data_IF_330850563107
#
_entry.id   IF_330850563107
#
_cell.length_a   1.000
_cell.length_b   1.000
_cell.length_c   1.000
_cell.angle_alpha   90.00
_cell.angle_beta   90.00
_cell.angle_gamma   90.00
#
_symmetry.space_group_name_H-M   'P 1'
#
loop_
_entity.id
_entity.type
_entity.pdbx_description
1 polymer ?
#
# COMPACT_ATOMS: atom_id res chain seq x y z
N UNK A 1 6.49 -53.34 53.68
CA UNK A 1 4.87 -52.88 53.67
C UNK A 1 4.52 -51.98 52.62
N UNK A 2 3.71 -51.74 51.90
CA UNK A 2 2.53 -52.78 51.04
C UNK A 2 2.48 -51.41 49.92
N UNK A 3 2.39 -51.84 49.00
CA UNK A 3 1.43 -50.77 48.08
C UNK A 3 0.07 -51.45 47.60
N UNK A 4 -0.83 -50.39 47.51
CA UNK A 4 -2.21 -50.77 46.85
C UNK A 4 -2.86 -49.06 46.41
N UNK A 5 -2.56 -48.66 45.52
CA UNK A 5 -3.94 -49.08 44.07
C UNK A 5 -5.22 -48.21 44.50
N UNK A 6 -5.30 -46.81 44.14
CA UNK A 6 -6.97 -47.57 43.33
C UNK A 6 -7.36 -45.93 42.23
N UNK A 7 -7.33 -45.88 40.70
CA UNK A 7 -7.98 -44.98 39.85
C UNK A 7 -9.59 -44.70 40.11
N UNK A 8 -9.31 -43.51 40.43
CA UNK A 8 -11.00 -42.84 39.72
C UNK A 8 -11.35 -41.88 39.03
N UNK A 9 -11.27 -42.14 37.50
CA UNK A 9 -11.63 -40.65 36.64
C UNK A 9 -12.95 -40.24 37.52
N UNK A 10 -12.44 -38.51 36.94
CA UNK A 10 -13.79 -37.38 36.88
C UNK A 10 -13.49 -36.58 36.30
N UNK A 11 -14.51 -36.61 35.14
CA UNK A 11 -14.18 -35.59 33.83
C UNK A 11 -14.66 -33.82 34.64
N UNK A 12 -13.58 -33.14 34.05
CA UNK A 12 -13.95 -31.85 33.85
C UNK A 12 -13.62 -31.21 32.50
N UNK A 13 -15.14 -31.31 32.10
CA UNK A 13 -15.35 -30.34 30.78
C UNK A 13 -15.60 -28.88 30.56
N UNK A 14 -14.40 -28.46 30.24
CA UNK A 14 -14.97 -26.64 29.86
C UNK A 14 -13.68 -26.66 29.73
N UNK A 15 -13.75 -26.34 28.33
CA UNK A 15 -12.68 -24.82 27.53
C UNK A 15 -13.39 -24.98 26.10
N UNK A 16 -14.13 -24.36 25.48
CA UNK A 16 -14.22 -24.07 24.91
C UNK A 16 -14.74 -22.49 24.75
N UNK A 17 -13.48 -21.74 24.21
CA UNK A 17 -12.95 -20.62 23.85
C UNK A 17 -12.39 -20.21 23.17
N UNK A 18 -13.48 -19.70 21.96
CA UNK A 18 -12.66 -18.65 20.97
C UNK A 18 -11.21 -19.01 20.07
N UNK A 19 -11.67 -20.05 19.13
CA UNK A 19 -10.70 -20.02 17.48
C UNK A 19 -10.97 -18.34 17.33
N UNK A 20 -10.01 -17.29 17.30
CA UNK A 20 -10.27 -15.93 17.43
C UNK A 20 -9.71 -16.14 15.51
N UNK A 21 -10.38 -16.85 14.47
CA UNK A 21 -10.00 -16.49 13.26
C UNK A 21 -9.78 -14.82 12.80
N UNK A 22 -8.17 -14.71 13.52
CA UNK A 22 -7.67 -13.37 12.79
C UNK A 22 -8.38 -13.59 10.87
N UNK A 23 -8.89 -12.63 10.78
CA UNK A 23 -9.06 -12.35 9.40
C UNK A 23 -8.17 -11.12 8.55
N UNK A 24 -7.32 -11.61 7.24
CA UNK A 24 -6.17 -10.98 7.07
C UNK A 24 -7.28 -9.57 6.99
N UNK A 25 -6.48 -8.08 7.18
CA UNK A 25 -7.14 -7.32 7.22
C UNK A 25 -6.76 -6.14 5.56
N UNK A 26 -7.89 -6.10 4.99
CA UNK A 26 -7.81 -5.91 4.15
C UNK A 26 -6.90 -4.66 3.73
N UNK A 27 -5.72 -4.48 2.99
CA UNK A 27 -5.11 -3.26 2.37
C UNK A 27 -6.24 -2.66 1.18
N UNK A 28 -6.73 -1.64 1.47
CA UNK A 28 -7.68 -1.48 0.32
C UNK A 28 -6.98 0.36 0.27
N UNK A 29 -6.40 0.88 -1.22
CA UNK A 29 -6.30 1.79 -1.65
C UNK A 29 -7.42 2.69 -1.30
N UNK A 30 -7.63 3.42 -0.12
CA UNK A 30 -9.03 4.07 0.16
C UNK A 30 -8.59 5.46 -0.89
N UNK A 31 -9.62 5.75 -1.90
CA UNK A 31 -9.16 7.01 -2.71
C UNK A 31 -10.20 8.16 -2.29
N UNK A 32 -10.26 8.29 -1.06
CA UNK A 32 -10.99 9.55 -0.85
C UNK A 32 -10.32 10.55 -1.67
N UNK A 33 -12.06 11.18 -2.55
CA UNK A 33 -12.04 12.31 -2.90
C UNK A 33 -11.93 13.53 -2.49
N UNK A 34 -10.69 14.35 -2.39
CA UNK A 34 -11.17 15.33 -2.67
C UNK A 34 -10.75 16.51 -3.82
N UNK A 35 -11.56 16.79 -3.70
CA UNK A 35 -11.21 18.20 -5.37
C UNK A 35 -10.47 18.30 -5.10
N UNK A 36 -9.34 17.89 -5.86
CA UNK A 36 -7.95 18.37 -6.72
C UNK A 36 -8.35 20.16 -6.92
N UNK A 37 -8.46 20.87 -6.11
CA UNK A 37 -8.19 22.80 -6.63
C UNK A 37 -6.71 22.47 -6.82
N UNK A 38 -5.93 22.63 -7.87
CA UNK A 38 -4.73 22.58 -8.32
C UNK A 38 -5.20 24.17 -8.77
N UNK A 39 -4.43 25.20 -7.10
CA UNK A 39 -3.63 26.48 -7.07
C UNK A 39 -2.54 26.13 -7.72
N UNK A 40 -2.51 26.47 -9.07
CA UNK A 40 -1.80 26.93 -9.78
C UNK A 40 -0.99 27.92 -9.36
N UNK A 41 0.14 28.25 -8.22
CA UNK A 41 0.59 29.10 -7.54
C UNK A 41 1.66 29.70 -8.58
N UNK A 42 1.01 30.47 -9.90
CA UNK A 42 2.12 31.14 -10.96
C UNK A 42 2.95 32.39 -10.01
N UNK A 43 4.09 31.90 -9.82
CA UNK A 43 4.95 33.21 -9.26
C UNK A 43 5.59 33.96 -10.98
N UNK A 44 4.52 35.13 -10.73
CA UNK A 44 5.09 36.12 -11.53
C UNK A 44 6.44 37.15 -11.17
N UNK A 45 7.56 36.48 -11.60
CA UNK A 45 8.49 37.54 -10.99
C UNK A 45 8.55 38.60 -12.56
N UNK A 46 7.51 39.71 -11.74
CA UNK A 46 8.09 41.04 -12.43
C UNK A 46 9.49 41.78 -12.16
N UNK A 47 10.32 41.13 -13.44
CA UNK A 47 11.18 41.58 -13.26
C UNK A 47 11.04 43.49 -13.81
N UNK A 48 11.16 44.22 -12.74
CA UNK A 48 11.46 45.52 -13.07
C UNK A 48 12.46 46.13 -13.67
N UNK A 49 12.55 46.02 -15.06
CA UNK A 49 13.79 46.87 -15.80
C UNK A 49 13.73 48.19 -15.18
N UNK A 50 14.84 48.10 -14.54
CA UNK A 50 14.91 49.64 -14.24
C UNK A 50 15.43 50.73 -15.28
N UNK A 51 15.21 52.10 -15.25
CA UNK A 51 15.29 52.74 -16.09
C UNK A 51 16.56 52.58 -16.98
N UNK A 52 16.11 52.84 -17.96
CA UNK A 52 17.35 53.04 -19.34
C UNK A 52 18.51 53.87 -18.71
N UNK A 53 19.74 53.38 -18.27
CA UNK A 53 20.91 53.63 -18.19
C UNK A 53 21.74 54.07 -19.78
N UNK A 54 21.56 55.21 -20.27
CA UNK A 54 22.38 55.40 -21.50
C UNK A 54 23.82 55.61 -20.90
N UNK A 55 24.75 54.80 -21.42
CA UNK A 55 26.36 54.78 -21.53
C UNK A 55 26.57 54.30 -22.74
N UNK A 56 27.25 55.82 -23.59
CA UNK A 56 28.08 55.68 -24.49
C UNK A 56 27.48 55.46 -26.25
N UNK A 57 25.80 55.92 -26.06
CA UNK A 57 25.52 55.73 -27.71
C UNK A 57 24.69 54.80 -27.91
N UNK A 58 25.20 53.59 -27.79
CA UNK A 58 24.86 52.57 -28.22
C UNK A 58 23.63 51.95 -27.84
N UNK A 59 22.50 51.57 -28.80
CA UNK A 59 21.35 50.71 -27.72
C UNK A 59 21.46 49.12 -28.28
N UNK A 60 21.88 48.35 -26.93
CA UNK A 60 21.63 46.87 -27.54
C UNK A 60 20.21 46.93 -26.99
N UNK A 61 19.38 46.49 -27.89
CA UNK A 61 17.71 46.19 -27.92
C UNK A 61 18.42 44.30 -28.48
N UNK A 62 17.43 43.78 -27.30
CA UNK A 62 17.17 42.49 -27.29
C UNK A 62 15.44 42.46 -27.08
N UNK A 63 15.05 42.13 -28.43
CA UNK A 63 13.44 41.47 -28.76
C UNK A 63 13.56 40.49 -28.19
N UNK A 64 12.47 40.02 -27.53
CA UNK A 64 11.70 39.06 -26.76
C UNK A 64 10.27 39.13 -27.31
N UNK A 65 10.39 38.29 -28.07
CA UNK A 65 8.62 37.75 -28.83
C UNK A 65 8.14 37.22 -27.88
N UNK A 66 6.55 38.06 -27.07
CA UNK A 66 5.99 37.56 -26.79
C UNK A 66 4.83 36.46 -27.43
N UNK A 67 4.74 34.97 -26.74
CA UNK A 67 4.07 33.98 -27.60
C UNK A 67 2.41 34.78 -27.01
N UNK A 68 1.83 34.92 -27.69
CA UNK A 68 0.20 35.66 -27.31
C UNK A 68 -0.71 34.01 -27.30
N UNK A 69 -1.04 33.41 -25.88
CA UNK A 69 -1.97 32.66 -25.70
C UNK A 69 -3.58 33.20 -25.24
N UNK A 70 -3.91 33.67 -26.57
CA UNK A 70 -5.36 34.18 -25.96
C UNK A 70 -6.34 33.27 -25.42
N UNK A 71 -6.60 33.05 -24.21
CA UNK A 71 -7.95 32.65 -23.53
C UNK A 71 -8.52 33.37 -22.55
N UNK A 72 -10.03 33.64 -23.26
CA UNK A 72 -11.11 34.94 -22.74
C UNK A 72 -11.01 34.87 -21.09
N UNK A 73 -10.85 35.99 -20.67
CA UNK A 73 -11.55 36.45 -19.37
C UNK A 73 -13.39 35.84 -18.72
N UNK A 74 -13.31 35.32 -17.99
CA UNK A 74 -14.62 34.83 -16.60
C UNK A 74 -14.89 36.16 -16.56
N UNK A 75 -16.28 36.51 -16.45
CA UNK A 75 -16.89 37.94 -16.15
C UNK A 75 -16.67 37.45 -14.07
N UNK A 76 -16.62 38.78 -13.33
CA UNK A 76 -16.51 38.51 -11.72
C UNK A 76 -17.84 38.36 -11.63
N UNK A 77 -18.65 37.16 -10.92
CA UNK A 77 -19.52 37.26 -10.24
C UNK A 77 -19.55 37.93 -8.64
N UNK A 78 -19.44 38.91 -8.41
CA UNK A 78 -19.66 39.48 -6.51
C UNK A 78 -20.71 38.51 -5.94
N UNK A 79 -20.59 37.63 -5.12
CA UNK A 79 -21.84 37.81 -3.95
C UNK A 79 -20.77 37.80 -2.68
N UNK A 80 -21.70 38.86 -2.03
CA UNK A 80 -21.21 39.20 -0.82
C UNK A 80 -22.23 38.41 0.11
N UNK A 81 -22.04 37.12 1.57
CA UNK A 81 -22.84 36.86 2.67
C UNK A 81 -22.48 37.37 3.69
N UNK A 82 -23.25 38.29 4.08
CA UNK A 82 -23.27 39.12 5.14
C UNK A 82 -23.47 37.55 6.72
N UNK A 83 -22.74 37.67 7.29
CA UNK A 83 -22.42 36.94 8.98
C UNK A 83 -23.30 37.80 10.12
N UNK A 84 -24.46 37.08 10.52
CA UNK A 84 -25.34 37.16 11.49
C UNK A 84 -25.24 36.63 12.45
N UNK A 85 -24.56 36.78 13.72
CA UNK A 85 -25.06 36.14 15.12
C UNK A 85 -26.24 36.64 15.59
N UNK A 86 -27.04 35.74 16.43
CA UNK A 86 -26.50 35.58 17.93
C UNK A 86 -26.78 34.47 18.77
N UNK A 87 -26.20 34.74 20.17
CA UNK A 87 -26.26 33.74 21.03
C UNK A 87 -27.20 32.58 22.08
N UNK A 88 -27.05 32.08 22.08
CA UNK A 88 -26.91 30.70 23.57
C UNK A 88 -28.06 30.60 23.75
N UNK A 89 -28.57 29.43 24.28
CA UNK A 89 -28.91 28.76 25.29
C UNK A 89 -28.93 26.90 24.81
N UNK A 90 -28.91 25.86 26.11
CA UNK A 90 -28.46 24.96 26.58
C UNK A 90 -30.10 24.15 27.11
N UNK A 91 -30.21 23.24 26.54
CA UNK A 91 -30.50 22.25 27.40
C UNK A 91 -30.69 20.55 26.25
N UNK A 92 -30.29 19.63 27.37
CA UNK A 92 -30.66 18.02 27.18
C UNK A 92 -31.38 18.08 26.58
N UNK A 93 -31.45 15.95 25.71
CA UNK A 93 -32.44 15.65 25.33
C UNK A 93 -31.87 14.12 24.92
N UNK A 94 -32.25 13.02 25.93
CA UNK A 94 -31.32 11.96 25.23
C UNK A 94 -32.41 11.27 24.64
N UNK A 95 -31.79 10.42 23.38
CA UNK A 95 -33.38 9.58 22.29
C UNK A 95 -32.58 8.11 22.64
N UNK A 96 -33.73 7.68 22.89
CA UNK A 96 -33.77 6.12 23.09
C UNK A 96 -34.15 5.11 22.00
N UNK A 97 -33.85 4.61 21.27
CA UNK A 97 -33.83 3.36 20.52
C UNK A 97 -36.04 2.68 20.74
N UNK A 98 -36.40 2.53 18.99
CA UNK A 98 -37.57 1.58 19.52
C UNK A 98 -38.02 1.51 17.95
N UNK A 99 -37.87 -0.02 17.53
CA UNK A 99 -38.24 -0.30 16.26
C UNK A 99 -39.78 -0.69 16.35
N UNK A 100 -40.41 -0.63 14.98
CA UNK A 100 -41.33 -1.89 14.43
C UNK A 100 -41.78 -1.68 13.38
N UNK A 101 -41.64 -2.55 12.37
CA UNK A 101 -42.25 -2.55 10.53
C UNK A 101 -43.74 -2.41 10.74
N UNK A 102 -43.65 -2.34 9.17
CA UNK A 102 -45.44 -1.78 8.57
C UNK A 102 -45.19 -2.46 6.96
N UNK A 103 -45.97 -3.87 7.07
CA UNK A 103 -45.95 -4.73 5.59
C UNK A 103 -47.04 -3.58 4.89
N UNK A 104 -46.83 -3.83 3.97
CA UNK A 104 -48.12 -3.96 2.98
C UNK A 104 -47.90 -5.24 1.70
N UNK A 105 -49.36 -5.81 2.00
CA UNK A 105 -49.59 -6.94 0.79
C UNK A 105 -50.35 -6.18 -0.12
N UNK A 106 -50.02 -7.32 -1.46
CA UNK A 106 -51.23 -7.43 -2.30
C UNK A 106 -50.95 -8.48 -3.61
N UNK A 107 -51.72 -9.65 -2.90
CA UNK A 107 -52.03 -11.10 -3.80
C UNK A 107 -51.83 -10.81 -5.32
N UNK A 108 -51.39 -11.36 -6.10
CA UNK A 108 -51.54 -13.54 -6.43
C UNK A 108 -52.07 -13.22 -8.18
N UNK A 109 -51.71 -13.86 -8.54
CA UNK A 109 -52.31 -14.77 -9.83
C UNK A 109 -51.36 -15.86 -10.11
N UNK A 110 -51.74 -17.07 -10.17
CA UNK A 110 -51.23 -18.58 -10.32
C UNK A 110 -51.20 -19.07 -11.94
N UNK A 111 -49.96 -19.62 -11.50
CA UNK A 111 -49.50 -20.60 -12.99
C UNK A 111 -48.43 -21.41 -12.97
N UNK A 112 -49.32 -22.93 -12.46
CA UNK A 112 -48.86 -24.16 -12.36
C UNK A 112 -47.85 -24.40 -13.75
N UNK A 113 -46.95 -25.38 -13.42
CA UNK A 113 -46.39 -26.87 -14.02
C UNK A 113 -45.38 -26.66 -15.02
N UNK A 114 -44.46 -27.41 -15.28
CA UNK A 114 -43.60 -28.55 -14.77
C UNK A 114 -42.20 -28.40 -15.61
N UNK A 115 -41.09 -29.34 -14.62
CA UNK A 115 -40.33 -30.14 -14.97
C UNK A 115 -39.85 -30.44 -16.33
N UNK A 116 -38.55 -30.07 -16.74
CA UNK A 116 -37.79 -31.31 -17.55
C UNK A 116 -36.38 -30.94 -17.61
N UNK A 117 -35.48 -31.70 -17.35
CA UNK A 117 -34.60 -32.38 -18.25
C UNK A 117 -33.12 -31.52 -18.63
N UNK A 118 -32.03 -31.84 -17.74
CA UNK A 118 -30.62 -31.65 -18.62
C UNK A 118 -30.38 -32.51 -19.68
N UNK A 119 -29.31 -32.45 -20.33
CA UNK A 119 -28.03 -33.43 -21.48
C UNK A 119 -26.97 -33.23 -20.84
N UNK A 120 -26.16 -34.02 -21.18
CA UNK A 120 -24.66 -34.30 -21.13
C UNK A 120 -23.93 -34.05 -22.09
N UNK A 121 -22.69 -34.08 -22.00
CA UNK A 121 -21.34 -33.80 -21.93
C UNK A 121 -20.59 -33.53 -24.11
N UNK A 122 -19.99 -32.85 -23.96
CA UNK A 122 -18.87 -33.38 -25.18
C UNK A 122 -17.29 -33.12 -24.60
N UNK A 123 -16.16 -34.03 -24.96
CA UNK A 123 -14.92 -34.03 -24.29
C UNK A 123 -14.53 -33.19 -25.94
N UNK A 124 -13.47 -32.32 -25.76
CA UNK A 124 -12.23 -32.04 -26.99
C UNK A 124 -11.66 -31.92 -26.34
N UNK A 125 -9.74 -31.85 -26.71
CA UNK A 125 -8.54 -31.82 -25.94
C UNK A 125 -8.52 -30.80 -26.20
N UNK A 126 -7.39 -30.39 -25.58
CA UNK A 126 -6.22 -29.86 -25.65
C UNK A 126 -5.59 -28.45 -26.85
N UNK A 127 -5.55 -27.62 -26.31
CA UNK A 127 -4.37 -26.51 -27.04
C UNK A 127 -3.31 -25.89 -25.69
N UNK A 128 -2.21 -27.05 -25.34
CA UNK A 128 -1.66 -26.04 -24.64
C UNK A 128 -0.53 -25.23 -24.66
N UNK A 129 -1.32 -23.88 -24.22
CA UNK A 129 -0.55 -22.42 -24.21
C UNK A 129 0.68 -23.38 -23.54
N UNK A 130 2.06 -22.28 -24.21
CA UNK A 130 2.91 -22.25 -23.55
C UNK A 130 3.08 -21.42 -22.08
N UNK A 131 3.11 -22.23 -20.86
CA UNK A 131 3.42 -21.55 -19.54
C UNK A 131 4.20 -20.64 -19.80
N UNK A 132 4.08 -18.87 -20.60
CA UNK A 132 5.64 -18.25 -20.33
C UNK A 132 5.42 -17.88 -18.58
N UNK A 133 6.40 -18.82 -17.88
CA UNK A 133 6.99 -18.99 -16.67
C UNK A 133 8.02 -17.37 -17.15
N UNK A 134 7.71 -16.20 -17.36
CA UNK A 134 8.66 -15.03 -16.99
C UNK A 134 9.87 -15.30 -16.36
N UNK A 135 10.54 -15.72 -16.24
CA UNK A 135 11.95 -15.49 -15.33
C UNK A 135 12.15 -13.71 -14.79
N UNK A 136 11.46 -13.29 -14.27
CA UNK A 136 11.86 -11.81 -14.01
C UNK A 136 13.49 -11.54 -13.31
N UNK A 137 14.28 -10.81 -14.17
CA UNK A 137 15.43 -10.78 -13.68
C UNK A 137 15.42 -10.08 -12.30
N UNK A 138 16.08 -10.64 -10.91
CA UNK A 138 15.66 -9.62 -9.76
C UNK A 138 15.38 -8.50 -9.79
N UNK A 139 14.72 -7.44 -9.60
CA UNK A 139 14.97 -6.31 -8.65
C UNK A 139 15.69 -6.39 -7.33
N UNK A 140 15.63 -4.71 -6.71
CA UNK A 140 16.18 -5.47 -5.02
C UNK A 140 15.36 -5.74 -4.44
N UNK A 141 14.16 -6.43 -4.26
CA UNK A 141 13.38 -6.85 -3.63
C UNK A 141 11.66 -7.09 -4.25
N UNK A 142 10.69 -8.08 -3.27
CA UNK A 142 9.78 -8.30 -3.40
C UNK A 142 9.04 -8.47 -2.55
N UNK A 143 7.84 -7.48 -2.22
CA UNK A 143 6.60 -8.03 -1.31
C UNK A 143 6.23 -9.31 -1.23
N UNK A 144 6.35 -9.86 0.28
CA UNK A 144 5.65 -11.26 0.09
C UNK A 144 4.25 -10.97 1.14
N UNK A 145 2.90 -11.78 1.00
CA UNK A 145 1.61 -12.13 1.76
C UNK A 145 1.54 -13.50 2.19
N UNK A 146 1.82 -14.01 3.49
CA UNK A 146 2.00 -15.44 3.60
C UNK A 146 0.64 -15.87 3.76
N UNK A 147 -1.13 -15.34 3.12
CA UNK A 147 -1.87 -15.68 3.43
C UNK A 147 -2.09 -16.48 1.88
N UNK A 148 -3.20 -17.47 2.60
CA UNK A 148 -3.90 -18.46 1.11
C UNK A 148 -4.78 -17.45 0.56
N UNK A 149 -5.33 -17.94 -0.81
CA UNK A 149 -6.56 -16.83 -1.60
C UNK A 149 -7.74 -17.28 -0.98
N UNK A 150 -8.18 -17.61 0.42
CA UNK A 150 -8.98 -17.42 1.45
C UNK A 150 -7.92 -16.33 2.44
N UNK A 151 -7.51 -15.73 2.69
CA UNK A 151 -7.05 -15.58 3.60
C UNK A 151 -6.67 -16.52 5.02
N UNK A 152 -6.41 -17.22 4.63
CA UNK A 152 -5.77 -18.07 5.93
C UNK A 152 -4.57 -18.04 6.27
N UNK A 153 -4.07 -17.85 6.97
CA UNK A 153 -1.95 -18.21 7.37
C UNK A 153 -1.75 -19.59 6.64
N UNK A 154 -0.47 -18.57 5.70
CA UNK A 154 0.34 -20.59 5.66
C UNK A 154 0.72 -20.94 6.29
N UNK A 155 1.14 -21.96 6.27
CA UNK A 155 1.75 -22.57 6.88
C UNK A 155 3.51 -22.57 6.75
N UNK A 156 4.57 -23.08 7.41
CA UNK A 156 5.71 -22.90 7.02
C UNK A 156 5.75 -23.37 6.06
N UNK A 157 5.43 -24.47 5.34
CA UNK A 157 5.55 -25.47 3.96
C UNK A 157 5.48 -25.16 2.66
N UNK A 158 4.05 -24.04 3.66
CA UNK A 158 3.40 -23.12 2.28
C UNK A 158 4.62 -22.56 1.92
N UNK A 159 5.06 -21.45 2.93
CA UNK A 159 5.94 -20.26 2.21
C UNK A 159 7.34 -21.00 2.08
N UNK A 160 8.03 -21.63 2.86
CA UNK A 160 9.34 -22.54 1.94
C UNK A 160 8.95 -22.55 0.21
N UNK A 161 7.77 -23.28 -0.30
CA UNK A 161 7.41 -23.53 -1.47
C UNK A 161 7.60 -22.45 -2.28
N UNK A 162 6.77 -20.92 -1.74
CA UNK A 162 6.57 -20.05 -2.37
C UNK A 162 7.88 -19.55 -2.77
N UNK A 163 9.18 -19.38 -1.35
CA UNK A 163 10.25 -19.17 -1.61
C UNK A 163 11.28 -19.37 -2.65
N UNK A 164 10.83 -20.72 -2.91
CA UNK A 164 11.53 -21.25 -4.66
C UNK A 164 11.18 -20.43 -5.68
N UNK A 165 10.65 -19.32 -5.76
CA UNK A 165 10.45 -18.51 -6.55
C UNK A 165 10.90 -16.95 -6.68
N UNK A 166 11.38 -16.59 -5.33
CA UNK A 166 11.15 -15.34 -4.86
C UNK A 166 13.10 -15.46 -4.18
N UNK A 167 13.78 -16.18 -4.28
CA UNK A 167 15.23 -16.69 -4.19
C UNK A 167 16.15 -15.32 -4.72
N UNK A 168 15.75 -15.51 -5.98
CA UNK A 168 16.53 -14.39 -6.72
C UNK A 168 16.55 -12.91 -6.14
N UNK A 169 15.52 -12.15 -5.74
CA UNK A 169 15.18 -10.98 -5.05
C UNK A 169 16.80 -11.04 -3.47
N UNK A 170 17.41 -9.98 -3.47
CA UNK A 170 17.96 -9.74 -2.14
C UNK A 170 17.18 -8.65 -0.84
N UNK A 171 15.73 -8.80 -0.90
CA UNK A 171 14.79 -8.05 0.15
C UNK A 171 13.49 -8.63 -0.20
N UNK A 172 13.22 -9.20 1.08
CA UNK A 172 11.75 -10.14 0.73
C UNK A 172 10.89 -8.81 1.74
N UNK A 173 9.53 -8.38 1.47
CA UNK A 173 9.25 -6.91 2.31
C UNK A 173 7.68 -8.01 2.91
N UNK A 174 7.58 -7.87 4.13
CA UNK A 174 6.79 -8.10 5.32
C UNK A 174 5.71 -6.75 5.73
N UNK A 175 4.55 -7.06 5.59
CA UNK A 175 3.76 -5.75 6.37
C UNK A 175 3.63 -5.92 8.15
N UNK A 176 3.33 -7.11 8.47
CA UNK A 176 3.08 -7.48 9.72
C UNK A 176 3.78 -8.67 10.55
N UNK A 177 3.47 -8.95 12.06
CA UNK A 177 3.65 -10.17 12.61
C UNK A 177 2.55 -11.24 12.53
N UNK A 178 1.54 -10.99 12.19
CA UNK A 178 0.64 -12.19 12.51
C UNK A 178 0.82 -13.23 11.43
N UNK A 179 0.42 -14.19 11.64
CA UNK A 179 0.23 -15.37 10.90
C UNK A 179 1.49 -16.78 10.75
N UNK A 180 2.36 -15.80 12.19
CA UNK A 180 3.99 -16.33 12.18
C UNK A 180 4.90 -15.87 11.12
N UNK A 181 4.70 -15.06 10.11
CA UNK A 181 4.50 -14.78 8.90
C UNK A 181 6.14 -14.25 9.04
N UNK A 182 7.07 -13.83 10.55
CA UNK A 182 8.30 -13.21 10.32
C UNK A 182 9.02 -14.53 10.64
N UNK A 183 8.78 -15.47 11.44
CA UNK A 183 9.36 -16.62 11.91
C UNK A 183 9.42 -17.61 10.56
N UNK A 184 8.59 -17.65 9.88
CA UNK A 184 8.22 -18.83 8.71
C UNK A 184 9.40 -18.41 7.68
N UNK A 185 9.68 -16.58 7.07
CA UNK A 185 9.77 -16.07 6.57
C UNK A 185 11.73 -15.92 6.47
N UNK A 186 11.95 -16.02 7.89
CA UNK A 186 13.77 -15.94 8.38
C UNK A 186 13.78 -17.56 8.14
N UNK A 187 13.11 -18.60 8.31
CA UNK A 187 13.51 -19.83 8.21
C UNK A 187 13.52 -20.13 6.51
N UNK A 188 12.31 -19.54 5.59
CA UNK A 188 12.48 -20.07 4.19
C UNK A 188 13.43 -18.97 3.45
N UNK A 189 13.91 -17.93 3.64
CA UNK A 189 14.69 -16.83 3.09
C UNK A 189 15.93 -17.79 2.67
N UNK A 190 16.49 -17.57 1.02
CA UNK A 190 17.71 -18.01 1.11
C UNK A 190 18.81 -16.81 2.06
N UNK A 191 20.00 -17.62 1.62
CA UNK A 191 21.19 -17.01 2.31
C UNK A 191 21.29 -15.62 1.77
N UNK A 192 22.06 -14.96 2.17
CA UNK A 192 21.91 -13.66 1.75
C UNK A 192 21.18 -12.64 1.55
N UNK A 193 19.70 -13.15 1.39
CA UNK A 193 18.71 -12.50 1.60
C UNK A 193 17.86 -12.17 2.52
N UNK A 194 17.53 -10.47 3.06
CA UNK A 194 17.58 -9.86 3.92
C UNK A 194 15.78 -9.77 3.97
N UNK A 195 15.55 -9.26 5.12
CA UNK A 195 14.05 -9.31 5.69
C UNK A 195 13.45 -7.87 5.58
N UNK A 196 12.68 -7.34 5.28
CA UNK A 196 12.23 -6.02 5.53
C UNK A 196 10.88 -6.13 6.47
N UNK A 197 11.14 -5.86 7.71
CA UNK A 197 9.69 -6.24 8.58
C UNK A 197 8.87 -5.17 8.67
N UNK A 198 7.68 -5.56 8.44
CA UNK A 198 6.73 -4.38 9.40
C UNK A 198 5.85 -4.62 10.55
N UNK A 199 5.45 -3.48 11.17
CA UNK A 199 4.67 -3.37 11.99
C UNK A 199 3.52 -2.87 11.60
N UNK A 200 2.40 -3.51 11.40
CA UNK A 200 1.17 -3.13 10.33
C UNK A 200 0.29 -2.51 12.05
N UNK A 201 0.12 -3.26 12.97
CA UNK A 201 -0.90 -2.77 14.06
C UNK A 201 -0.58 -1.81 14.68
N UNK A 202 -0.52 0.03 14.90
CA UNK A 202 0.23 0.40 15.59
C UNK A 202 -0.39 0.47 16.65
N UNK A 203 -1.47 0.50 17.24
CA UNK A 203 -1.97 -0.13 18.30
C UNK A 203 -0.78 -0.82 19.28
N UNK A 204 -0.21 -1.79 18.59
CA UNK A 204 0.36 -2.96 19.81
C UNK A 204 1.67 -3.01 18.84
N UNK A 205 2.69 -1.61 18.85
CA UNK A 205 3.72 -1.79 18.68
C UNK A 205 5.10 -2.64 19.09
N UNK A 206 5.21 -2.16 20.35
CA UNK A 206 5.58 -3.23 21.74
C UNK A 206 5.94 -4.58 21.24
N UNK A 207 4.43 -5.45 21.34
CA UNK A 207 3.97 -6.71 20.94
C UNK A 207 4.69 -7.25 19.70
N UNK A 208 4.76 -6.43 18.53
CA UNK A 208 5.53 -6.48 17.17
C UNK A 208 6.24 -6.61 16.99
N UNK A 209 7.07 -5.78 17.89
CA UNK A 209 8.83 -5.66 18.21
C UNK A 209 9.62 -6.71 18.97
N UNK A 210 8.38 -7.23 20.05
CA UNK A 210 9.03 -8.01 20.52
C UNK A 210 8.94 -9.41 19.64
N UNK A 211 7.30 -9.64 18.79
CA UNK A 211 7.96 -11.12 18.24
C UNK A 211 8.67 -10.84 17.62
N UNK A 212 8.97 -9.82 16.31
CA UNK A 212 10.34 -9.36 15.73
C UNK A 212 11.55 -10.00 16.17
N UNK A 213 11.99 -9.75 17.33
CA UNK A 213 12.95 -9.94 18.06
C UNK A 213 13.02 -11.22 18.84
N UNK A 214 12.07 -11.92 19.32
CA UNK A 214 12.34 -13.37 19.42
C UNK A 214 12.12 -14.14 18.51
N UNK A 215 11.68 -13.84 17.02
CA UNK A 215 11.76 -14.49 15.33
C UNK A 215 13.38 -14.87 14.89
N UNK A 216 13.95 -13.20 15.55
CA UNK A 216 15.25 -13.09 15.18
C UNK A 216 16.21 -13.83 15.56
N UNK A 217 16.28 -13.78 17.21
CA UNK A 217 16.74 -14.43 17.94
C UNK A 217 16.91 -15.94 17.76
N UNK A 218 15.66 -16.41 17.14
CA UNK A 218 15.40 -18.28 17.18
C UNK A 218 15.96 -18.56 16.07
N UNK A 219 15.69 -17.80 14.80
CA UNK A 219 16.01 -18.34 13.63
C UNK A 219 17.02 -17.83 12.86
N UNK A 220 17.22 -16.00 13.05
CA UNK A 220 18.27 -16.05 12.18
C UNK A 220 19.21 -14.67 13.25
N UNK A 221 19.59 -13.62 12.61
CA UNK A 221 20.36 -12.54 13.26
C UNK A 221 19.38 -11.00 12.73
N UNK A 222 19.87 -9.91 13.57
CA UNK A 222 19.75 -8.86 13.37
C UNK A 222 20.45 -8.49 11.88
N UNK A 223 21.28 -9.19 11.48
CA UNK A 223 22.10 -8.46 9.80
C UNK A 223 21.51 -9.19 8.70
N UNK A 224 20.31 -10.52 9.18
CA UNK A 224 19.43 -10.40 8.30
C UNK A 224 18.01 -9.65 8.03
N UNK A 225 18.10 -8.60 8.90
CA UNK A 225 16.79 -7.56 8.53
C UNK A 225 17.51 -6.27 7.98
N UNK A 226 16.98 -6.11 6.71
CA UNK A 226 17.00 -4.71 5.80
C UNK A 226 16.78 -3.72 6.76
N UNK A 227 15.42 -3.72 7.37
CA UNK A 227 14.50 -2.33 7.62
C UNK A 227 13.56 -2.72 8.50
N UNK A 228 13.24 -2.02 9.42
CA UNK A 228 11.85 -2.09 9.87
C UNK A 228 11.05 -0.97 10.28
N UNK A 229 9.41 -1.16 9.00
CA UNK A 229 8.72 -0.10 8.85
C UNK A 229 7.74 0.13 10.11
N UNK A 230 7.58 1.11 10.38
CA UNK A 230 6.48 1.10 11.24
C UNK A 230 4.96 1.83 10.85
N UNK A 231 3.68 1.32 11.12
CA UNK A 231 2.84 1.68 10.28
C UNK A 231 2.92 1.08 8.73
N UNK A 232 1.74 1.77 7.59
CA UNK A 232 2.14 1.50 6.26
C UNK A 232 0.92 2.47 5.65
N UNK A 233 0.61 3.72 5.17
CA UNK A 233 -0.42 4.30 4.46
C UNK A 233 -1.05 5.21 5.95
N UNK A 234 -0.60 5.28 7.24
CA UNK A 234 -1.58 5.85 7.75
C UNK A 234 -1.97 7.16 7.35
N UNK A 235 -1.52 8.07 6.65
CA UNK A 235 -1.48 9.10 6.42
C UNK A 235 -3.20 9.12 5.65
N UNK A 236 -2.12 8.78 4.19
CA UNK A 236 -3.28 8.52 3.08
C UNK A 236 -4.35 8.33 3.58
N UNK A 237 -4.50 6.79 4.38
CA UNK A 237 -5.66 6.24 4.97
C UNK A 237 -6.52 7.18 5.74
N UNK A 238 -5.86 8.69 6.51
CA UNK A 238 -6.35 9.32 7.32
C UNK A 238 -6.41 9.01 8.73
N UNK A 239 -5.57 7.61 9.48
CA UNK A 239 -5.98 7.13 10.09
C UNK A 239 -5.44 7.81 11.36
N UNK A 240 -3.82 8.64 10.23
CA UNK A 240 -2.71 8.81 11.64
C UNK A 240 -2.82 10.51 11.10
N UNK A 241 -2.45 11.62 12.29
CA UNK A 241 -1.71 12.62 11.50
C UNK A 241 0.00 12.59 11.87
N UNK A 242 0.76 13.57 10.73
CA UNK A 242 2.16 13.13 10.61
C UNK A 242 2.10 12.97 11.99
N UNK A 243 1.98 13.97 13.16
CA UNK A 243 2.61 13.88 14.73
C UNK A 243 2.54 12.67 15.45
N UNK A 244 1.17 11.60 15.03
CA UNK A 244 1.01 10.62 15.18
C UNK A 244 1.94 9.42 15.09
N UNK A 245 2.00 9.59 13.65
CA UNK A 245 3.27 8.54 12.87
C UNK A 245 4.70 8.79 13.42
N UNK A 246 5.04 10.48 13.53
CA UNK A 246 5.85 10.52 14.27
C UNK A 246 6.40 9.72 15.97
N UNK A 247 4.77 9.72 16.63
CA UNK A 247 5.10 9.07 18.23
C UNK A 247 5.35 7.90 17.82
N UNK A 248 4.46 7.05 17.01
CA UNK A 248 4.78 5.34 17.13
C UNK A 248 5.61 4.86 16.04
N UNK A 249 6.41 5.97 15.13
CA UNK A 249 8.35 5.76 14.57
C UNK A 249 9.47 5.77 16.02
N UNK A 250 8.80 6.60 17.03
CA UNK A 250 10.11 6.81 17.82
C UNK A 250 9.40 5.42 19.50
N UNK A 251 7.92 5.34 19.88
CA UNK A 251 7.35 3.96 19.91
C UNK A 251 8.32 2.22 19.36
N UNK A 252 8.34 2.65 18.17
CA UNK A 252 9.31 1.23 17.74
C UNK A 252 10.47 1.41 17.67
N UNK A 253 11.38 2.44 17.25
CA UNK A 253 12.79 2.12 17.31
C UNK A 253 13.30 2.24 18.91
N UNK A 254 12.40 2.94 19.81
CA UNK A 254 12.51 2.59 21.28
C UNK A 254 12.90 0.83 21.90
N UNK A 255 11.57 0.50 21.05
CA UNK A 255 11.55 -1.00 21.52
C UNK A 255 12.06 -1.96 21.13
N UNK A 256 12.93 -1.99 19.52
CA UNK A 256 13.64 -2.43 18.36
C UNK A 256 14.84 -2.44 19.18
N UNK A 257 15.62 -1.31 19.16
CA UNK A 257 16.50 -0.69 20.27
C UNK A 257 17.15 -1.88 21.95
N UNK A 258 15.70 -1.81 22.64
CA UNK A 258 15.67 -2.35 23.75
C UNK A 258 16.33 -3.93 23.49
N UNK A 259 15.74 -4.52 22.41
CA UNK A 259 15.90 -5.73 21.89
C UNK A 259 17.20 -5.97 20.87
N UNK A 260 18.41 -4.91 20.68
CA UNK A 260 19.58 -5.04 19.95
C UNK A 260 19.70 -4.86 18.70
N UNK A 261 18.14 -4.36 18.37
CA UNK A 261 18.17 -3.46 16.76
C UNK A 261 18.56 -2.19 16.82
N UNK A 262 19.60 -2.13 15.95
CA UNK A 262 20.43 -0.76 15.68
C UNK A 262 20.31 -0.32 14.32
N UNK A 263 19.79 -1.26 13.20
CA UNK A 263 19.43 -1.15 12.21
C UNK A 263 18.16 0.65 11.79
N UNK A 264 18.20 0.55 10.50
CA UNK A 264 16.85 1.25 9.96
C UNK A 264 15.24 1.18 10.38
N UNK A 265 14.40 2.45 10.64
CA UNK A 265 13.74 2.14 11.37
C UNK A 265 12.42 3.81 10.11
N UNK A 266 11.66 2.67 9.81
CA UNK A 266 10.85 3.99 8.38
C UNK A 266 9.19 3.88 9.26
N UNK A 267 8.93 4.68 8.72
CA UNK A 267 7.64 5.18 8.33
C UNK A 267 6.80 4.91 6.45
N UNK A 268 6.29 4.05 6.50
CA UNK A 268 5.90 3.94 4.84
C UNK A 268 4.60 4.55 4.68
N UNK A 269 4.50 5.65 3.93
CA UNK A 269 3.12 6.49 3.61
C UNK A 269 3.41 6.25 1.89
N UNK A 270 2.19 6.85 1.08
CA UNK A 270 2.25 6.86 -0.29
C UNK A 270 3.29 8.43 -0.81
N UNK A 271 3.58 8.22 -2.25
CA UNK A 271 4.65 9.27 -2.68
C UNK A 271 3.52 10.38 -2.14
N UNK A 272 2.08 10.94 -2.63
CA UNK A 272 1.43 11.50 -2.52
C UNK A 272 1.10 12.08 -0.92
N UNK A 273 1.21 11.23 -0.28
CA UNK A 273 0.54 11.82 1.36
C UNK A 273 2.22 12.39 1.75
N UNK A 274 3.34 11.80 1.45
CA UNK A 274 4.43 12.10 1.94
C UNK A 274 4.90 13.46 1.22
N UNK A 275 4.97 13.77 -0.02
CA UNK A 275 4.43 15.21 -0.78
C UNK A 275 3.62 16.36 -0.05
N UNK A 276 2.93 15.84 0.10
CA UNK A 276 1.71 16.67 0.87
C UNK A 276 1.90 17.18 2.26
N UNK A 277 2.56 15.95 2.87
CA UNK A 277 3.01 16.15 4.60
C UNK A 277 4.85 16.14 4.51
N UNK A 278 5.34 17.08 4.34
CA UNK A 278 7.01 16.70 4.55
C UNK A 278 7.28 16.17 6.14
N UNK A 279 6.93 17.13 6.95
CA UNK A 279 7.17 16.44 7.80
C UNK A 279 7.41 14.83 8.18
N UNK A 280 6.99 14.05 7.69
CA UNK A 280 6.88 12.43 7.60
C UNK A 280 7.99 12.05 7.18
N UNK A 281 9.28 13.11 6.82
CA UNK A 281 10.21 12.72 6.48
C UNK A 281 11.58 12.45 6.99
N UNK A 282 11.40 13.41 8.39
CA UNK A 282 11.89 13.78 9.73
C UNK A 282 12.04 12.36 10.44
N UNK A 283 10.97 11.46 10.38
CA UNK A 283 10.81 10.51 11.37
C UNK A 283 11.68 9.16 11.23
N UNK A 284 11.92 9.24 9.58
CA UNK A 284 12.34 8.10 9.51
C UNK A 284 13.76 7.91 8.75
N UNK A 285 14.97 6.57 9.13
CA UNK A 285 16.21 6.99 8.40
C UNK A 285 16.10 7.02 7.78
N UNK A 286 15.47 6.82 6.45
CA UNK A 286 15.25 7.20 5.16
C UNK A 286 13.99 7.30 4.74
N UNK A 287 13.70 7.74 3.51
CA UNK A 287 12.29 8.15 3.16
C UNK A 287 12.01 7.26 2.40
N UNK A 288 10.90 6.54 3.14
CA UNK A 288 10.10 5.20 2.60
C UNK A 288 8.65 5.80 1.98
N UNK A 289 8.24 5.37 0.67
CA UNK A 289 7.08 5.66 -0.16
C UNK A 289 6.82 4.15 -1.34
N UNK A 290 5.34 4.35 -0.91
CA UNK A 290 4.87 3.24 -1.70
C UNK A 290 4.40 4.27 -3.29
N UNK A 291 4.56 3.82 -4.27
CA UNK A 291 4.19 4.27 -5.72
C UNK A 291 3.84 3.73 -6.58
N UNK A 292 2.85 3.23 -7.31
CA UNK A 292 2.02 2.73 -8.43
C UNK A 292 1.75 3.66 -9.68
N UNK A 293 2.41 3.17 -10.93
CA UNK A 293 2.00 4.43 -11.72
C UNK A 293 0.90 3.68 -12.86
N UNK A 294 0.40 2.41 -11.99
CA UNK A 294 -1.04 2.44 -12.85
C UNK A 294 -2.08 3.36 -12.36
N UNK A 295 -1.72 3.70 -11.15
CA UNK A 295 -2.95 4.43 -10.71
C UNK A 295 -2.50 6.10 -11.07
N UNK A 296 -1.86 6.29 -12.10
CA UNK A 296 -1.92 7.34 -13.04
C UNK A 296 -1.82 7.38 -14.46
N UNK A 297 -3.50 7.84 -14.64
CA UNK A 297 -3.85 7.95 -15.51
C UNK A 297 -3.17 7.93 -16.55
N UNK A 298 -2.29 8.71 -16.90
CA UNK A 298 -1.84 9.52 -18.23
C UNK A 298 -0.51 8.56 -18.62
N UNK A 299 -0.07 7.45 -17.44
CA UNK A 299 0.90 6.50 -17.75
C UNK A 299 0.36 5.72 -18.41
N UNK A 300 1.60 5.55 -19.17
CA UNK A 300 1.44 3.72 -19.95
C UNK A 300 2.35 2.79 -19.27
N UNK A 301 2.43 1.67 -19.02
CA UNK A 301 3.25 0.81 -18.82
C UNK A 301 4.79 0.75 -19.15
N UNK A 302 4.77 0.54 -20.21
CA UNK A 302 5.80 1.08 -20.60
C UNK A 302 6.59 2.06 -19.88
N UNK A 303 5.98 2.92 -19.31
CA UNK A 303 6.61 4.74 -19.21
C UNK A 303 6.75 4.39 -17.38
N UNK A 304 6.47 3.26 -16.67
CA UNK A 304 6.33 3.22 -15.37
C UNK A 304 7.72 3.52 -14.50
N UNK A 305 8.84 3.09 -15.38
CA UNK A 305 10.14 3.11 -14.47
C UNK A 305 10.32 4.75 -14.88
N UNK A 306 10.31 5.35 -15.66
CA UNK A 306 10.53 7.00 -16.29
C UNK A 306 9.66 7.93 -14.76
N UNK A 307 8.30 7.45 -14.96
CA UNK A 307 7.47 7.81 -13.79
C UNK A 307 7.65 7.51 -12.63
N UNK A 308 7.99 6.25 -12.23
CA UNK A 308 8.94 6.41 -10.94
C UNK A 308 10.07 6.84 -10.81
N UNK A 309 10.94 6.91 -11.70
CA UNK A 309 11.90 7.92 -11.57
C UNK A 309 11.63 9.58 -10.76
N UNK A 310 10.73 10.08 -11.60
CA UNK A 310 9.97 11.30 -11.43
C UNK A 310 9.53 10.89 -9.58
N UNK A 311 8.78 10.72 -9.61
CA UNK A 311 8.04 10.71 -8.49
C UNK A 311 9.30 10.73 -7.08
N UNK A 312 10.19 9.70 -7.36
CA UNK A 312 11.23 9.92 -6.63
C UNK A 312 12.11 10.96 -6.46
N UNK A 313 12.55 11.66 -7.16
CA UNK A 313 12.58 12.64 -7.16
C UNK A 313 11.83 14.00 -6.57
N UNK A 314 10.90 14.45 -6.88
CA UNK A 314 9.77 14.80 -6.37
C UNK A 314 9.53 14.59 -4.88
N UNK A 315 9.69 13.96 -4.27
CA UNK A 315 9.23 13.16 -3.05
C UNK A 315 10.99 13.72 -1.81
N UNK A 316 11.94 13.57 -3.01
CA UNK A 316 12.88 13.73 -2.25
C UNK A 316 12.93 15.26 -1.96
N UNK A 317 12.71 16.15 -3.37
CA UNK A 317 12.49 17.63 -3.28
C UNK A 317 11.51 18.09 -2.16
N UNK A 318 10.63 17.86 -1.82
CA UNK A 318 9.26 17.62 -0.90
C UNK A 318 9.93 17.50 0.54
N UNK A 319 11.20 16.69 0.47
CA UNK A 319 11.80 16.27 1.79
C UNK A 319 13.09 17.18 2.13
N UNK A 320 13.05 17.85 1.60
CA UNK A 320 14.08 18.74 1.88
C UNK A 320 15.44 18.47 1.16
N UNK A 321 15.32 17.44 0.51
CA UNK A 321 16.80 17.36 -0.48
C UNK A 321 17.82 16.47 0.54
N UNK A 322 17.67 15.85 1.59
CA UNK A 322 18.49 15.44 2.39
C UNK A 322 18.58 14.09 3.14
N UNK A 323 17.85 13.43 2.59
CA UNK A 323 17.71 11.68 2.69
C UNK A 323 17.38 11.12 1.76
N UNK A 324 17.73 9.97 1.24
CA UNK A 324 17.57 8.92 -0.11
C UNK A 324 15.70 8.61 0.29
N UNK A 325 15.24 8.73 -1.07
CA UNK A 325 14.48 7.98 -1.13
C UNK A 325 13.83 6.96 -1.42
N UNK A 326 13.40 5.85 -0.81
CA UNK A 326 12.90 4.15 -1.49
C UNK A 326 12.04 3.72 -1.39
N UNK A 327 11.50 3.76 -2.93
CA UNK A 327 10.05 2.62 -2.86
C UNK A 327 10.23 1.37 -2.57
N UNK A 328 8.88 1.23 -1.84
CA UNK A 328 8.89 0.20 -0.48
C UNK A 328 7.46 -0.67 -1.50
N UNK A 329 6.98 -0.38 -2.24
CA UNK A 329 5.82 -0.74 -3.23
C UNK A 329 5.89 -0.37 -4.77
N UNK A 330 5.76 -0.67 -5.47
CA UNK A 330 5.47 -0.20 -6.94
C UNK A 330 5.37 -1.59 -7.87
N UNK A 331 4.34 -1.47 -8.99
CA UNK A 331 4.12 -2.65 -9.55
C UNK A 331 2.69 -2.47 -10.60
N UNK A 332 2.91 -2.83 -11.29
CA UNK A 332 1.12 -3.24 -11.94
C UNK A 332 0.82 -4.17 -11.98
N UNK A 333 -1.06 -4.41 -11.72
CA UNK A 333 -2.21 -5.04 -12.15
C UNK A 333 -1.79 -5.96 -13.25
N UNK A 334 -2.03 -7.53 -13.32
CA UNK A 334 -2.27 -8.71 -14.40
C UNK A 334 -3.56 -8.31 -14.80
N UNK A 335 -4.66 -7.72 -13.89
CA UNK A 335 -6.22 -7.96 -14.03
C UNK A 335 -6.48 -7.10 -13.36
N UNK A 336 -7.84 -6.08 -14.09
CA UNK A 336 -8.68 -5.29 -13.11
C UNK A 336 -9.29 -3.94 -14.32
N UNK A 337 -9.83 -3.05 -14.14
CA UNK A 337 -9.90 -1.85 -15.06
C UNK A 337 -9.25 -1.16 -15.65
N UNK A 338 -9.47 -0.80 -16.91
CA UNK A 338 -8.32 0.70 -17.57
C UNK A 338 -8.65 1.47 -16.66
N UNK A 339 -7.51 2.08 -16.29
CA UNK A 339 -7.32 3.52 -15.98
C UNK A 339 -6.79 4.79 -16.66
N UNK A 340 -7.61 5.31 -17.31
CA UNK A 340 -7.15 6.00 -18.31
C UNK A 340 -6.17 5.48 -19.65
N UNK A 341 -5.04 6.22 -19.75
CA UNK A 341 -3.71 4.79 -20.34
C UNK A 341 -3.14 3.47 -19.63
N UNK A 342 -3.75 3.58 -18.28
CA UNK A 342 -3.17 2.64 -17.51
C UNK A 342 -4.50 1.39 -17.51
N UNK A 343 -3.80 0.21 -18.48
CA UNK A 343 -3.78 -1.13 -19.03
C UNK A 343 -3.65 -1.81 -18.43
N UNK A 344 -4.56 -2.71 -17.32
CA UNK A 344 -4.52 -3.88 -16.61
C UNK A 344 -4.23 -5.05 -17.51
N UNK A 345 -3.06 -5.65 -17.63
CA UNK A 345 -2.75 -6.66 -18.25
C UNK A 345 -1.57 -7.68 -18.45
N UNK A 346 -1.60 -8.76 -18.50
CA UNK A 346 -0.17 -9.88 -18.18
C UNK A 346 0.64 -8.90 -18.99
N UNK A 347 0.77 -8.61 -20.25
CA UNK A 347 1.32 -8.21 -21.17
C UNK A 347 1.82 -6.47 -20.43
N UNK A 348 1.47 -6.00 -20.11
CA UNK A 348 1.05 -4.65 -19.52
C UNK A 348 2.21 -4.45 -18.38
N UNK A 349 1.80 -5.59 -17.58
CA UNK A 349 2.29 -5.45 -16.33
C UNK A 349 3.67 -6.05 -16.59
N UNK A 350 4.12 -6.80 -17.33
CA UNK A 350 5.51 -7.23 -18.10
C UNK A 350 6.48 -5.97 -18.40
N UNK A 351 5.86 -5.22 -19.03
CA UNK A 351 6.14 -3.82 -20.18
C UNK A 351 6.65 -2.82 -18.78
N UNK A 352 5.72 -2.91 -17.61
CA UNK A 352 6.28 -1.97 -16.64
C UNK A 352 6.98 -2.63 -15.64
N UNK A 353 7.71 -4.07 -15.30
CA UNK A 353 8.03 -4.33 -14.42
C UNK A 353 9.53 -4.36 -15.14
N UNK A 354 9.42 -4.54 -16.26
CA UNK A 354 11.04 -4.29 -16.94
C UNK A 354 11.73 -2.88 -16.99
N UNK A 355 10.13 -1.97 -17.53
CA UNK A 355 10.35 -0.49 -17.35
C UNK A 355 11.41 -0.55 -15.93
N UNK A 356 10.52 -0.34 -14.69
CA UNK A 356 10.75 -0.18 -13.42
C UNK A 356 12.21 -0.71 -12.93
N UNK A 357 12.60 -1.84 -13.63
CA UNK A 357 13.74 -2.53 -13.00
C UNK A 357 14.56 -1.76 -13.93
N UNK A 358 14.47 -1.37 -15.44
CA UNK A 358 15.82 -0.59 -15.82
C UNK A 358 15.93 0.66 -15.44
N UNK A 359 14.68 1.55 -14.89
CA UNK A 359 15.03 2.69 -14.10
C UNK A 359 15.52 2.82 -12.94
N UNK A 360 15.18 1.78 -12.15
CA UNK A 360 14.89 2.11 -10.84
C UNK A 360 15.27 1.03 -9.92
N UNK A 361 15.39 -0.03 -10.73
CA UNK A 361 15.18 -1.75 -10.19
C UNK A 361 16.29 -1.46 -8.41
N UNK A 362 17.29 -0.69 -8.31
CA UNK A 362 18.09 -1.08 -6.86
C UNK A 362 17.31 -0.04 -5.85
N UNK A 363 16.30 1.23 -6.18
CA UNK A 363 15.79 1.81 -5.68
C UNK A 363 14.00 1.43 -5.14
N UNK A 364 13.99 0.00 -5.55
CA UNK A 364 12.44 -0.09 -5.41
C UNK A 364 12.61 -1.87 -5.30
N UNK A 365 10.48 -1.87 -4.31
CA UNK A 365 10.79 -3.67 -4.21
C UNK A 365 9.44 -3.52 -4.73
N UNK A 366 9.39 -4.51 -5.94
CA UNK A 366 8.08 -4.92 -6.65
C UNK A 366 7.33 -5.26 -5.87
N UNK A 367 5.99 -5.32 -5.82
CA UNK A 367 4.63 -5.57 -5.49
C UNK A 367 3.71 -5.99 -6.27
N UNK A 368 3.62 -7.59 -6.48
CA UNK A 368 3.66 -8.30 -5.31
C UNK A 368 3.92 -9.69 -5.67
N UNK A 369 4.89 -10.57 -4.88
CA UNK A 369 5.13 -11.91 -5.66
C UNK A 369 3.47 -12.76 -6.24
N UNK A 370 3.08 -12.78 -5.48
CA UNK A 370 1.83 -13.53 -5.61
C UNK A 370 -0.13 -12.70 -5.60
N UNK A 371 -0.93 -13.25 -6.16
CA UNK A 371 -2.17 -12.65 -6.26
C UNK A 371 -2.74 -13.20 -4.41
N UNK A 372 -3.26 -11.33 -4.09
CA UNK A 372 -3.75 -11.66 -2.71
C UNK A 372 -5.23 -11.70 -3.06
N UNK A 373 -5.80 -12.81 -3.49
CA UNK A 373 -7.20 -13.25 -3.72
C UNK A 373 -8.14 -12.65 -2.51
N UNK A 374 -7.63 -12.64 -1.24
CA UNK A 374 -8.26 -12.58 -0.06
C UNK A 374 -8.13 -11.37 -0.17
N UNK A 375 -8.34 -10.20 -1.39
CA UNK A 375 -8.07 -8.54 -0.81
C UNK A 375 -9.75 -8.37 -1.31
N UNK A 376 -10.50 -7.23 -0.98
CA UNK A 376 -11.46 -6.69 -1.83
C UNK A 376 -10.84 -6.10 -3.09
N UNK A 377 -11.59 -6.48 -3.74
CA UNK A 377 -11.19 -5.81 -5.19
C UNK A 377 -10.61 -4.17 -5.06
N UNK A 378 -11.29 -3.51 -4.59
CA UNK A 378 -10.81 -2.04 -4.71
C UNK A 378 -11.36 -1.69 -5.85
N UNK A 379 -11.13 0.16 -6.44
CA UNK A 379 -12.11 0.98 -6.96
C UNK A 379 -11.71 0.65 -8.47
N UNK A 380 -10.81 -0.32 -8.63
CA UNK A 380 -10.76 -0.35 -10.91
C UNK A 380 -10.36 -2.13 -10.69
N UNK A 381 -10.96 -2.95 -9.92
CA UNK A 381 -11.10 -4.56 -9.36
C UNK A 381 -9.51 -4.81 -9.64
N UNK A 382 -8.93 -4.27 -9.46
CA UNK A 382 -7.12 -4.87 -9.89
C UNK A 382 -6.36 -5.27 -8.48
N UNK A 383 -6.56 -4.99 -7.23
CA UNK A 383 -5.83 -5.32 -5.80
C UNK A 383 -5.69 -6.99 -5.83
N UNK A 384 -7.19 -7.73 -6.46
CA UNK A 384 -6.46 -9.08 -6.50
C UNK A 384 -5.47 -10.29 -7.26
N UNK A 385 -4.80 -8.90 -8.14
CA UNK A 385 -3.85 -8.94 -9.41
C UNK A 385 -2.86 -8.59 -10.00
N UNK A 386 -1.99 -8.60 -8.59
CA UNK A 386 -0.65 -7.64 -8.46
C UNK A 386 0.58 -8.77 -8.46
N UNK A 387 0.39 -10.12 -8.44
CA UNK A 387 1.07 -11.29 -8.50
C UNK A 387 2.31 -11.47 -9.87
N UNK A 388 3.34 -11.10 -9.33
CA UNK A 388 4.35 -11.52 -10.20
C UNK A 388 4.48 -13.05 -11.10
N UNK A 389 4.11 -13.78 -9.75
CA UNK A 389 4.35 -15.42 -10.11
C UNK A 389 3.00 -15.99 -9.72
N UNK A 390 1.86 -15.46 -10.32
CA UNK A 390 0.60 -16.08 -10.12
C UNK A 390 0.24 -15.72 -11.66
N UNK A 391 0.76 -15.69 -12.64
CA UNK A 391 0.71 -15.52 -13.61
C UNK A 391 0.07 -16.53 -15.32
#
# INVERSE_FOLDING_TARGET
MLFSSLIKSAAVAAALIGSTVAQPVQHAHNQHKRGVVVVTQTETVVVTAGQNQVVGGQSTTLTFSTVDTALGAPSSLSTTVTRGAPVADASSGSFSYSADPSTTTLSSSTGNGESSTAPSSSTSSAASVPSSSGSFKSGKGITYSPYTSSGQCKSLSEVQSDFENIKGYEVVRLYGVDCNQVENVLQAKADGQKVFLGIFFVDSIEAGCNQIADAVEKYASWDDVYTVSIGNELVNGGQASVSQVGQYVKAGRSALSSRGYNGPVVSVDTFIATINNPGLCEFSDYIAVNAHAYFDQNTVAEDAGEWLLLQIQRVWTACGANKNVFVTETGWPSRGDTYGKAVASKEAQTAAIDSIKSAVGDDAILFNAYNDLWKAPGAQNCEQYWGLYSN
#
